data_IF_190090937502
#
_entry.id   IF_190090937502
#
_cell.length_a   1.000
_cell.length_b   1.000
_cell.length_c   1.000
_cell.angle_alpha   90.00
_cell.angle_beta   90.00
_cell.angle_gamma   90.00
#
_symmetry.space_group_name_H-M   'P 1'
#
loop_
_entity.id
_entity.type
_entity.pdbx_description
1 polymer ?
#
# COMPACT_ATOMS: atom_id res chain seq x y z
N UNK A 1 -6.65 13.67 8.76
CA UNK A 1 -7.95 12.65 9.40
C UNK A 1 -6.93 11.59 9.25
N UNK A 2 -6.83 11.32 10.40
CA UNK A 2 -5.42 10.22 10.90
C UNK A 2 -5.91 8.65 10.39
N UNK A 3 -5.20 8.69 9.61
CA UNK A 3 -5.06 6.87 9.18
C UNK A 3 -4.91 5.90 10.38
N UNK A 4 -4.74 4.64 10.65
CA UNK A 4 -4.32 4.23 11.70
C UNK A 4 -2.80 3.48 10.93
N UNK A 5 -1.73 3.93 12.19
CA UNK A 5 -0.44 3.47 12.00
C UNK A 5 -0.34 1.74 11.80
N UNK A 6 0.69 1.12 10.38
CA UNK A 6 0.34 0.36 10.55
C UNK A 6 1.39 -0.53 11.50
N UNK A 7 1.25 -1.45 12.25
CA UNK A 7 2.31 -2.52 13.38
C UNK A 7 3.34 -2.75 12.76
N UNK A 8 3.66 -2.83 11.32
CA UNK A 8 4.96 -2.66 11.09
C UNK A 8 5.32 -1.93 10.24
N UNK A 9 6.92 -0.97 10.21
CA UNK A 9 7.46 -0.35 9.96
C UNK A 9 7.64 0.05 8.51
N UNK A 10 7.90 -1.48 7.98
CA UNK A 10 7.75 -1.48 6.13
C UNK A 10 6.66 -1.23 6.05
N UNK A 11 5.52 -1.73 5.93
CA UNK A 11 4.17 -1.35 5.47
C UNK A 11 3.88 0.15 5.93
N UNK A 12 4.19 0.74 6.59
CA UNK A 12 4.21 1.83 6.97
C UNK A 12 4.60 3.05 6.12
N UNK A 13 6.04 2.39 6.38
CA UNK A 13 6.91 3.15 5.34
C UNK A 13 6.50 3.40 3.54
N UNK A 14 5.84 1.95 3.28
CA UNK A 14 5.19 2.14 2.21
C UNK A 14 3.71 2.81 1.83
N UNK A 15 2.92 2.87 2.92
CA UNK A 15 1.54 3.67 2.63
C UNK A 15 2.20 4.91 3.03
N UNK A 16 3.52 5.83 3.62
CA UNK A 16 3.69 6.87 3.25
C UNK A 16 4.66 7.15 2.13
N UNK A 17 4.99 6.67 1.39
CA UNK A 17 5.79 6.62 0.28
C UNK A 17 4.70 6.71 -0.88
N UNK A 18 3.33 6.10 -0.75
CA UNK A 18 2.48 5.92 -1.97
C UNK A 18 1.37 7.67 -1.34
N UNK A 19 1.09 7.91 0.10
CA UNK A 19 1.04 9.49 -0.01
C UNK A 19 1.99 10.10 -0.61
N UNK A 20 3.33 10.16 -0.49
CA UNK A 20 3.63 11.21 -1.08
C UNK A 20 4.23 11.12 -2.48
N UNK A 21 3.20 9.71 -3.30
CA UNK A 21 3.33 9.59 -4.57
C UNK A 21 1.94 10.16 -5.24
N UNK A 22 1.19 10.85 -4.49
CA UNK A 22 -0.10 11.32 -4.51
C UNK A 22 -1.04 9.89 -4.87
N UNK A 23 -0.80 9.15 -3.70
CA UNK A 23 -1.95 7.69 -3.85
C UNK A 23 -2.65 8.12 -2.97
N UNK A 24 -4.01 7.32 -3.05
CA UNK A 24 -4.87 7.52 -1.99
C UNK A 24 -4.60 6.22 -1.53
N UNK A 25 -5.00 6.73 -0.16
CA UNK A 25 -4.53 5.00 1.43
C UNK A 25 -5.41 5.36 1.97
N UNK A 26 -6.83 4.15 1.56
CA UNK A 26 -7.80 4.26 2.71
C UNK A 26 -7.70 3.23 3.68
N UNK A 27 -8.02 3.41 4.98
CA UNK A 27 -7.84 2.58 6.36
C UNK A 27 -8.81 1.94 6.39
N UNK A 28 -8.93 0.72 7.29
CA UNK A 28 -10.09 0.32 7.46
C UNK A 28 -9.90 -1.83 7.86
N UNK A 29 -10.78 -2.60 7.90
CA UNK A 29 -9.73 -3.99 7.91
C UNK A 29 -8.60 -4.51 7.53
N UNK A 30 -8.38 -3.82 6.03
CA UNK A 30 -7.25 -3.87 5.05
C UNK A 30 -6.93 -2.02 4.45
N UNK A 31 -5.17 -2.43 4.73
CA UNK A 31 -5.15 -0.88 4.03
C UNK A 31 -5.24 -1.05 2.68
N UNK A 32 -5.98 -0.10 1.99
CA UNK A 32 -5.79 -0.02 0.24
C UNK A 32 -5.62 1.10 0.06
N UNK A 33 -4.37 0.76 -1.27
CA UNK A 33 -3.65 1.63 -1.75
C UNK A 33 -4.66 2.27 -3.09
N UNK A 34 -5.32 3.30 -3.28
CA UNK A 34 -6.04 3.60 -5.12
C UNK A 34 -4.62 4.19 -5.85
N UNK A 35 -4.78 4.18 -6.79
CA UNK A 35 -3.64 4.72 -7.66
C UNK A 35 -4.46 5.55 -8.45
N UNK A 36 -3.76 7.05 -8.70
CA UNK A 36 -4.72 8.03 -9.47
C UNK A 36 -4.92 7.87 -10.97
N UNK A 37 -4.10 6.60 -11.33
CA UNK A 37 -4.39 6.29 -13.00
C UNK A 37 -5.74 6.32 -13.23
N UNK A 38 -5.98 6.15 -14.44
CA UNK A 38 -7.30 6.14 -15.22
C UNK A 38 -7.29 4.61 -15.18
N UNK A 39 -6.56 3.52 -14.91
CA UNK A 39 -6.46 2.16 -14.95
C UNK A 39 -7.57 2.14 -13.75
N UNK A 40 -7.57 2.92 -12.75
CA UNK A 40 -8.00 2.54 -11.14
C UNK A 40 -7.31 1.53 -10.28
N UNK A 41 -5.94 0.92 -11.02
CA UNK A 41 -5.30 0.09 -9.92
C UNK A 41 -5.08 0.22 -8.43
N UNK A 42 -5.66 -0.58 -7.89
CA UNK A 42 -5.86 -0.69 -6.60
C UNK A 42 -4.75 -1.90 -5.67
N UNK A 43 -4.69 -1.50 -4.56
CA UNK A 43 -3.77 -2.88 -3.57
C UNK A 43 -4.32 -2.93 -2.47
N UNK A 44 -4.41 -3.85 -2.02
CA UNK A 44 -4.82 -4.31 -0.69
C UNK A 44 -3.59 -5.13 -0.11
N UNK A 45 -3.12 -4.21 1.10
CA UNK A 45 -2.40 -4.46 1.79
C UNK A 45 -3.31 -5.01 3.26
N UNK A 46 -2.60 -6.35 3.98
CA UNK A 46 -3.36 -6.30 4.98
C UNK A 46 -2.96 -6.11 5.86
N UNK A 47 -3.39 -5.42 7.06
CA UNK A 47 -3.06 -4.78 8.30
C UNK A 47 -2.39 -6.00 9.38
N UNK A 48 -2.39 -7.00 9.18
CA UNK A 48 -1.77 -8.60 10.01
C UNK A 48 -1.35 -9.08 9.42
N UNK A 49 -0.01 -8.95 8.32
CA UNK A 49 0.41 -10.03 7.57
C UNK A 49 0.62 -11.15 8.61
N UNK A 50 0.62 -12.54 8.13
CA UNK A 50 1.17 -13.58 9.42
C UNK A 50 2.91 -14.08 8.43
N UNK A 51 2.69 -13.56 7.14
CA UNK A 51 3.99 -13.71 6.68
C UNK A 51 5.13 -12.52 6.65
N UNK A 52 6.40 -13.18 6.99
CA UNK A 52 7.13 -11.97 7.09
C UNK A 52 7.72 -11.56 5.90
N UNK A 53 7.44 -12.33 4.96
CA UNK A 53 7.68 -11.86 3.52
C UNK A 53 6.05 -11.00 2.95
N UNK A 54 5.52 -10.76 3.77
CA UNK A 54 4.72 -10.71 2.92
C UNK A 54 4.40 -9.31 2.33
N UNK A 55 5.26 -8.67 2.84
CA UNK A 55 5.86 -7.04 2.43
C UNK A 55 6.78 -7.06 1.49
N UNK A 56 7.43 -7.36 1.26
CA UNK A 56 8.49 -7.98 -0.11
C UNK A 56 7.20 -8.52 -1.51
N UNK A 57 6.56 -9.57 -1.34
CA UNK A 57 5.82 -9.86 -2.06
C UNK A 57 4.92 -8.16 -2.46
N UNK A 58 3.90 -7.93 -1.11
CA UNK A 58 3.13 -6.80 -2.20
C UNK A 58 3.47 -5.65 -2.52
N UNK A 59 5.08 -5.21 -1.89
CA UNK A 59 5.86 -4.10 -3.22
C UNK A 59 6.10 -4.62 -4.33
N UNK A 60 6.34 -6.33 -4.41
CA UNK A 60 7.11 -6.52 -5.80
C UNK A 60 5.92 -6.53 -6.49
N UNK A 61 4.24 -6.93 -6.16
CA UNK A 61 3.52 -6.91 -6.81
C UNK A 61 3.25 -6.01 -7.45
N UNK A 62 3.04 -4.34 -6.61
CA UNK A 62 2.58 -3.37 -6.52
C UNK A 62 3.43 -2.89 -7.95
N UNK A 63 4.96 -2.83 -7.21
CA UNK A 63 5.81 -2.21 -8.63
C UNK A 63 5.37 -3.04 -9.95
N UNK A 64 4.98 -4.37 -10.15
CA UNK A 64 4.84 -5.00 -11.45
C UNK A 64 3.37 -5.16 -12.28
N UNK A 65 2.44 -4.96 -10.96
CA UNK A 65 0.64 -4.55 -11.01
C UNK A 65 0.07 -3.45 -11.45
N UNK A 66 0.97 -2.21 -11.07
CA UNK A 66 0.32 -0.77 -11.05
C UNK A 66 1.43 0.30 -11.29
N UNK A 67 0.86 1.98 -11.80
CA UNK A 67 1.76 2.41 -11.50
C UNK A 67 2.70 3.09 -10.70
N UNK A 68 3.28 2.26 -9.99
CA UNK A 68 4.06 2.53 -8.99
C UNK A 68 5.61 3.27 -9.37
N UNK A 69 6.00 2.91 -10.04
CA UNK A 69 7.37 3.38 -10.35
C UNK A 69 7.20 3.91 -12.19
N UNK A 70 5.57 4.64 -12.41
CA UNK A 70 5.62 5.46 -13.93
C UNK A 70 5.69 6.56 -13.23
#
# INVERSE_FOLDING_TARGET
>A
MGRRRHPRSELEQLLREAERKGWRVADGKHFKLYCPCPRRCFKTIASTPSDPNYVKNAIRQLRRSTCWED
#
